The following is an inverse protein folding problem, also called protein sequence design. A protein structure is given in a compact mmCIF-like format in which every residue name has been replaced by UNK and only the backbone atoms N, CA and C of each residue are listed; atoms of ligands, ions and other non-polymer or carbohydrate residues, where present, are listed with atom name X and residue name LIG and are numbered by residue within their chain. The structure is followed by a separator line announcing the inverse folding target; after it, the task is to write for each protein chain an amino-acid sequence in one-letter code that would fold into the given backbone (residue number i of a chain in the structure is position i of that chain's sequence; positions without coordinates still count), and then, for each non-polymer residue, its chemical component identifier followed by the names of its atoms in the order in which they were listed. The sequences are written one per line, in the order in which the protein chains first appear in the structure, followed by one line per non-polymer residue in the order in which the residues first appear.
data_IF_634102963902
#
_entry.id   IF_634102963902
#
_cell.length_a   1.000
_cell.length_b   1.000
_cell.length_c   1.000
_cell.angle_alpha   90.00
_cell.angle_beta   90.00
_cell.angle_gamma   90.00
#
_symmetry.space_group_name_H-M   'P 1'
#
loop_
_entity.id
_entity.type
_entity.pdbx_description
1 polymer ?
#
# COMPACT_ATOMS: atom_id res chain seq x y z
N UNK A 1 8.45 -21.87 -27.38
CA UNK A 1 8.85 -20.09 -27.63
C UNK A 1 7.90 -19.07 -26.71
N UNK A 2 8.91 -18.84 -25.57
CA UNK A 2 8.34 -18.61 -24.42
C UNK A 2 7.54 -16.93 -24.50
N UNK A 3 6.34 -16.70 -24.17
CA UNK A 3 5.94 -15.27 -24.31
C UNK A 3 6.09 -14.83 -23.14
N UNK A 4 6.35 -13.83 -22.83
CA UNK A 4 7.03 -13.37 -21.58
C UNK A 4 6.10 -12.11 -21.60
N UNK A 5 5.26 -12.18 -21.01
CA UNK A 5 4.12 -11.32 -20.49
C UNK A 5 4.79 -10.43 -19.48
N UNK A 6 5.45 -8.69 -19.76
CA UNK A 6 5.53 -8.50 -19.34
C UNK A 6 4.93 -8.16 -17.82
N UNK A 7 5.42 -8.34 -16.56
CA UNK A 7 4.32 -7.71 -15.64
C UNK A 7 3.59 -6.65 -15.16
N UNK A 8 2.96 -6.30 -16.15
CA UNK A 8 2.78 -4.73 -15.48
C UNK A 8 1.58 -5.40 -14.48
N UNK A 9 0.76 -6.52 -14.75
CA UNK A 9 -0.43 -6.81 -14.32
C UNK A 9 -0.26 -7.72 -13.19
N UNK A 10 1.38 -8.26 -12.95
CA UNK A 10 1.24 -9.10 -11.84
C UNK A 10 1.58 -8.12 -10.31
N UNK A 11 0.65 -8.92 -9.65
CA UNK A 11 0.79 -8.53 -8.10
C UNK A 11 1.75 -8.98 -7.35
N UNK A 12 2.03 -8.37 -6.59
CA UNK A 12 2.79 -9.00 -5.44
C UNK A 12 2.11 -10.15 -5.00
N UNK A 13 3.04 -10.90 -4.35
CA UNK A 13 2.13 -12.71 -3.97
C UNK A 13 1.44 -12.29 -2.75
N UNK A 14 1.78 -11.44 -1.94
CA UNK A 14 1.10 -11.06 -0.64
C UNK A 14 -0.27 -10.27 -0.57
N UNK A 15 0.02 -9.60 -1.57
CA UNK A 15 -1.30 -8.67 -1.82
C UNK A 15 -2.46 -9.39 -3.10
N UNK A 16 -1.81 -10.83 -3.61
CA UNK A 16 -2.47 -11.14 -4.98
C UNK A 16 -3.86 -11.62 -3.95
N UNK A 17 -4.06 -12.34 -3.01
CA UNK A 17 -5.06 -12.43 -1.96
C UNK A 17 -6.12 -11.85 -1.29
N UNK A 18 -5.35 -10.21 -1.46
CA UNK A 18 -6.40 -9.45 -1.20
C UNK A 18 -7.18 -8.89 -2.13
N UNK A 19 -8.25 -7.98 -1.62
CA UNK A 19 -9.06 -7.21 -3.05
C UNK A 19 -9.31 -5.50 -2.48
N UNK A 20 -9.34 -5.09 -3.61
CA UNK A 20 -9.84 -3.60 -3.49
C UNK A 20 -11.59 -3.75 -2.98
N UNK A 21 -11.65 -2.76 -2.59
CA UNK A 21 -12.78 -2.03 -1.99
C UNK A 21 -12.35 -1.01 -0.65
N UNK A 22 -13.52 -0.86 0.43
CA UNK A 22 -13.60 -0.26 1.20
C UNK A 22 -12.57 -0.57 2.36
N UNK A 23 -11.51 0.25 3.02
CA UNK A 23 -10.42 0.07 3.54
C UNK A 23 -10.28 0.91 4.79
N UNK A 24 -10.49 0.20 6.06
CA UNK A 24 -10.00 0.89 7.29
C UNK A 24 -9.01 1.13 7.33
N UNK A 25 -8.26 2.71 7.88
CA UNK A 25 -6.66 2.38 8.64
C UNK A 25 -6.46 3.25 9.42
N UNK A 26 -6.00 2.60 10.61
CA UNK A 26 -5.45 2.77 11.73
C UNK A 26 -4.35 2.92 12.06
N UNK A 27 -3.91 4.10 13.29
CA UNK A 27 -2.76 4.04 13.86
C UNK A 27 -1.60 5.20 12.70
N UNK A 28 -2.42 6.04 11.53
CA UNK A 28 -1.63 7.13 11.28
C UNK A 28 -1.06 8.19 11.97
N UNK A 29 -0.33 8.50 12.18
CA UNK A 29 0.21 9.90 12.65
C UNK A 29 -0.79 10.82 12.58
N UNK A 30 -1.56 11.25 13.85
CA UNK A 30 -1.94 12.70 13.88
C UNK A 30 -3.81 12.09 13.90
N UNK A 31 -4.09 11.03 13.33
CA UNK A 31 -5.45 10.57 13.88
C UNK A 31 -5.73 10.18 14.80
N UNK A 32 -7.10 10.35 15.44
CA UNK A 32 -7.65 9.79 16.79
C UNK A 32 -8.17 8.58 16.27
N UNK A 33 -9.20 8.76 15.03
CA UNK A 33 -10.35 7.47 14.40
C UNK A 33 -9.17 7.07 13.23
N UNK A 34 -9.86 5.89 12.72
CA UNK A 34 -9.14 4.99 11.60
C UNK A 34 -10.08 5.80 10.41
N UNK A 35 -9.62 6.04 9.54
CA UNK A 35 -9.68 6.29 8.00
C UNK A 35 -10.10 5.57 7.31
N UNK A 36 -11.38 5.87 6.51
CA UNK A 36 -11.77 5.01 5.49
C UNK A 36 -11.59 5.55 4.09
N UNK A 37 -10.80 5.12 3.38
CA UNK A 37 -10.81 5.19 1.61
C UNK A 37 -11.04 4.07 0.67
N UNK A 38 -11.37 4.30 -0.20
CA UNK A 38 -12.12 3.53 -0.86
C UNK A 38 -10.65 3.22 -2.08
N UNK A 39 -10.54 1.89 -1.97
CA UNK A 39 -8.63 1.15 -2.80
C UNK A 39 -9.16 -0.03 -4.05
N UNK A 40 -8.60 0.85 -4.85
CA UNK A 40 -8.88 0.03 -6.26
C UNK A 40 -7.65 -1.06 -5.95
N UNK A 41 -6.49 -0.55 -5.72
CA UNK A 41 -5.90 -2.12 -5.56
C UNK A 41 -4.86 -2.11 -4.23
N UNK A 42 -4.90 -2.41 -3.71
CA UNK A 42 -4.04 -2.47 -2.34
C UNK A 42 -2.62 -2.32 -2.48
N UNK A 43 -1.95 -2.44 -3.28
CA UNK A 43 -0.33 -1.84 -3.75
C UNK A 43 -0.80 -0.44 -3.16
N UNK A 44 -1.81 0.34 -3.95
CA UNK A 44 -1.58 1.90 -3.28
C UNK A 44 -1.57 2.37 -1.62
N UNK A 45 -1.92 1.10 -0.81
CA UNK A 45 -1.20 1.14 0.79
C UNK A 45 -0.15 1.20 0.95
N UNK A 46 0.97 1.62 -0.11
CA UNK A 46 2.32 0.84 -0.01
C UNK A 46 2.79 2.47 0.16
N UNK A 47 1.93 3.15 -0.54
CA UNK A 47 2.37 4.63 -0.48
C UNK A 47 1.58 5.83 0.31
N UNK A 48 0.86 5.36 1.42
CA UNK A 48 -0.20 5.79 1.99
C UNK A 48 0.05 7.18 2.39
N UNK A 49 1.44 7.41 2.93
CA UNK A 49 1.59 8.99 3.13
C UNK A 49 1.76 9.76 1.86
N UNK A 50 1.92 9.48 0.95
CA UNK A 50 1.59 10.17 -0.62
C UNK A 50 0.58 9.70 -1.74
N UNK A 51 -0.64 9.43 -0.17
CA UNK A 51 -1.72 8.78 -1.26
C UNK A 51 -2.10 9.72 -2.35
N UNK A 52 -2.78 9.32 -3.34
CA UNK A 52 -3.06 10.33 -4.43
C UNK A 52 -2.44 11.03 -5.41
N UNK A 53 -1.18 10.58 -5.46
CA UNK A 53 0.02 10.71 -5.98
C UNK A 53 0.57 10.01 -6.98
N UNK A 54 0.75 10.24 -8.26
CA UNK A 54 0.66 9.34 -9.39
C UNK A 54 2.77 8.89 -9.01
N UNK A 55 3.00 8.10 -8.07
CA UNK A 55 4.35 7.84 -7.41
C UNK A 55 4.75 6.54 -8.35
N UNK A 56 5.76 5.97 -8.55
CA UNK A 56 6.21 4.64 -9.12
C UNK A 56 6.70 3.75 -8.08
N UNK A 57 6.03 2.81 -8.26
CA UNK A 57 6.32 1.82 -7.53
C UNK A 57 7.24 0.54 -7.59
N UNK A 58 8.20 -0.07 -7.05
CA UNK A 58 9.44 -1.06 -7.06
C UNK A 58 8.98 -1.86 -6.44
N UNK A 59 8.94 -3.49 -6.54
CA UNK A 59 8.77 -4.33 -5.64
C UNK A 59 9.91 -4.59 -5.00
N UNK A 60 10.19 -4.60 -4.26
CA UNK A 60 11.50 -5.21 -3.93
C UNK A 60 12.00 -6.46 -3.46
N UNK A 61 10.91 -6.82 -2.44
CA UNK A 61 11.25 -7.88 -1.44
C UNK A 61 9.92 -8.99 -2.13
N UNK A 62 9.48 -10.06 -2.33
CA UNK A 62 7.71 -10.30 -2.22
C UNK A 62 7.85 -12.04 -1.96
N UNK A 63 7.58 -12.23 -0.69
CA UNK A 63 6.52 -13.53 -0.16
C UNK A 63 5.19 -13.64 -0.40
N UNK A 64 5.01 -14.62 0.22
CA UNK A 64 3.36 -15.09 -0.22
C UNK A 64 2.77 -14.22 1.50
N UNK A 65 3.78 -13.87 2.07
CA UNK A 65 2.84 -13.00 3.79
C UNK A 65 3.26 -11.67 3.82
N UNK A 66 4.59 -11.26 3.03
CA UNK A 66 4.62 -9.82 2.99
C UNK A 66 5.63 -8.98 1.74
N UNK A 67 5.84 -8.33 1.09
CA UNK A 67 6.42 -7.69 0.64
C UNK A 67 6.60 -6.35 0.79
N UNK A 68 7.89 -5.71 0.14
CA UNK A 68 8.22 -4.61 0.27
C UNK A 68 8.07 -3.97 -0.52
N UNK A 69 7.15 -2.84 -1.14
CA UNK A 69 7.36 -1.68 -2.07
C UNK A 69 8.20 -0.56 -1.65
N UNK A 70 9.32 -0.28 -2.66
CA UNK A 70 10.22 1.28 -2.65
C UNK A 70 9.05 1.96 -3.38
N UNK A 71 8.82 3.13 -3.15
CA UNK A 71 8.22 4.50 -4.50
C UNK A 71 8.80 5.60 -4.23
N UNK A 72 8.69 6.49 -5.83
CA UNK A 72 9.03 7.40 -5.46
C UNK A 72 7.77 8.61 -6.45
N UNK A 73 8.14 9.65 -5.75
CA UNK A 73 6.79 10.27 -6.13
C UNK A 73 7.21 11.98 -7.02
N UNK A 74 6.27 12.29 -7.87
CA UNK A 74 7.22 13.58 -8.68
C UNK A 74 7.29 14.72 -7.36
N UNK A 75 7.99 15.30 -7.59
CA UNK A 75 8.44 16.54 -6.21
C UNK A 75 9.39 16.06 -5.21
N UNK A 76 9.62 14.62 -5.46
CA UNK A 76 10.53 14.45 -4.51
C UNK A 76 10.45 13.59 -2.89
N UNK A 77 9.21 13.23 -2.93
CA UNK A 77 8.87 12.38 -2.06
C UNK A 77 9.30 11.07 -1.86
N UNK A 78 9.36 10.13 -1.46
CA UNK A 78 9.37 8.62 -1.70
C UNK A 78 9.56 8.05 -0.20
N UNK A 79 9.10 6.52 -0.50
CA UNK A 79 8.93 5.88 0.91
C UNK A 79 9.73 4.93 0.30
N UNK A 80 9.49 3.64 2.00
CA UNK A 80 9.37 1.89 1.39
C UNK A 80 8.14 1.20 2.01
N UNK A 81 7.61 0.56 1.85
CA UNK A 81 6.89 -0.01 3.21
C UNK A 81 6.84 -1.30 2.69
N UNK A 82 6.74 -2.17 3.90
CA UNK A 82 6.62 -3.46 4.19
C UNK A 82 5.09 -3.49 4.56
N UNK A 83 4.55 -4.75 3.79
CA UNK A 83 2.98 -4.75 3.84
C UNK A 83 3.01 -6.46 4.13
N UNK A 84 2.93 -6.27 5.29
CA UNK A 84 2.44 -8.17 5.90
C UNK A 84 1.52 -7.75 6.14
N UNK A 85 1.16 -9.65 5.08
CA UNK A 85 -0.40 -10.33 5.01
C UNK A 85 -0.92 -10.60 6.50
N UNK A 86 -2.02 -10.15 7.17
CA UNK A 86 -2.40 -10.65 8.43
C UNK A 86 -3.41 -11.91 7.93
N UNK A 87 -4.45 -11.30 7.51
CA UNK A 87 -5.50 -11.83 6.75
C UNK A 87 -5.68 -11.51 5.15
N UNK A 88 -6.58 -12.23 4.66
CA UNK A 88 -6.87 -11.81 3.18
C UNK A 88 -7.90 -10.47 3.61
N UNK A 89 -8.28 -9.92 4.26
CA UNK A 89 -8.84 -8.80 4.80
C UNK A 89 -7.99 -7.79 5.56
N UNK A 90 -7.01 -8.16 5.98
CA UNK A 90 -6.04 -7.21 7.06
C UNK A 90 -4.90 -7.41 6.31
N UNK A 91 -4.16 -5.92 6.42
CA UNK A 91 -2.59 -5.95 6.01
C UNK A 91 -2.10 -4.90 7.72
N UNK A 92 -0.64 -5.37 8.03
CA UNK A 92 0.11 -4.28 8.96
C UNK A 92 0.78 -3.58 7.83
N UNK A 93 1.13 -2.57 8.10
CA UNK A 93 2.02 -1.38 6.76
C UNK A 93 2.86 -1.08 7.65
N UNK A 94 4.30 -1.08 7.75
CA UNK A 94 5.44 -0.29 8.38
C UNK A 94 5.75 0.32 6.96
N UNK A 95 6.61 1.59 7.38
CA UNK A 95 6.59 2.79 6.07
C UNK A 95 7.20 3.91 6.64
N UNK A 96 8.04 3.92 6.10
CA UNK A 96 8.82 5.34 6.20
C UNK A 96 9.61 5.93 4.71
N UNK A 97 9.70 7.33 4.52
CA UNK A 97 10.49 8.05 4.18
C UNK A 97 10.17 9.30 3.94
N UNK A 98 10.41 10.12 3.26
CA UNK A 98 10.51 11.51 3.06
C UNK A 98 9.28 11.75 2.12
N UNK A 99 8.91 13.06 3.15
CA UNK A 99 7.42 13.54 2.46
C UNK A 99 7.50 15.15 3.24
N UNK A 100 7.48 16.19 2.34
CA UNK A 100 7.77 17.57 2.43
C UNK A 100 8.89 17.69 3.10
N UNK A 101 10.28 17.46 2.63
CA UNK A 101 11.61 17.38 3.35
C UNK A 101 11.82 16.70 4.54
N UNK A 102 10.95 16.28 5.46
CA UNK A 102 10.52 15.70 6.71
C UNK A 102 10.87 13.81 6.89
N UNK A 103 11.36 13.55 7.57
CA UNK A 103 11.77 12.18 7.52
C UNK A 103 10.26 11.61 8.01
N UNK A 104 9.94 10.80 7.64
CA UNK A 104 8.64 9.87 7.70
C UNK A 104 8.85 8.70 8.98
N UNK A 105 8.09 7.64 9.77
CA UNK A 105 8.37 6.41 9.54
C UNK A 105 7.17 6.22 10.87
N UNK A 106 5.96 5.17 10.49
CA UNK A 106 5.32 4.71 11.17
C UNK A 106 4.33 3.32 10.68
N UNK A 107 3.53 2.98 11.53
CA UNK A 107 2.90 1.66 11.43
C UNK A 107 1.47 1.77 11.45
N UNK A 108 0.81 1.54 9.84
CA UNK A 108 -0.60 1.08 10.25
C UNK A 108 -1.62 0.24 9.85
N UNK A 109 -2.51 -0.02 10.38
CA UNK A 109 -3.02 -1.42 10.13
C UNK A 109 -3.98 -0.98 9.55
N UNK A 110 -4.69 -1.54 8.62
CA UNK A 110 -5.61 -1.41 7.45
C UNK A 110 -6.36 -2.60 7.47
N UNK A 111 -7.66 -2.44 6.90
CA UNK A 111 -8.62 -3.33 7.48
C UNK A 111 -9.80 -3.44 5.90
N UNK A 112 -9.77 -4.23 4.93
CA UNK A 112 -11.33 -3.92 4.40
C UNK A 112 -12.34 -4.08 5.22
N UNK A 113 -13.46 -2.85 4.88
CA UNK A 113 -14.49 -3.54 5.86
C UNK A 113 -15.85 -3.31 4.91
N UNK A 114 -15.76 -3.81 3.17
CA UNK A 114 -16.59 -3.67 2.44
C UNK A 114 -16.08 -3.47 1.26
N UNK A 115 -17.56 -2.87 0.22
CA UNK A 115 -17.35 -2.66 -1.15
C UNK A 115 -17.14 -1.22 -1.05
N UNK A 116 -16.65 -0.50 -1.73
CA UNK A 116 -16.54 0.91 -2.29
C UNK A 116 -17.70 1.33 -2.37
N UNK A 117 -18.63 2.50 -1.82
CA UNK A 117 -20.12 3.12 -1.99
C UNK A 117 -20.10 3.38 -3.45
N UNK A 118 -21.18 3.25 -3.81
CA UNK A 118 -22.07 3.70 -5.00
C UNK A 118 -22.06 5.29 -5.27
N UNK A 119 -22.02 5.54 -5.76
CA UNK A 119 -22.66 6.93 -6.61
C UNK A 119 -23.68 7.08 -6.85
#
# INVERSE_FOLDING_TARGET
MAVVTLGAAQRPAALAVTSGGLWEISGAPGTKAPERMCVADTAVLAQYEHRGQMCTRLVISDTPTATVIHYTCPGGGFGRSKLTLVTPRSLRIETQGISDNLPFNYVIQARRIGDCPRR
#
